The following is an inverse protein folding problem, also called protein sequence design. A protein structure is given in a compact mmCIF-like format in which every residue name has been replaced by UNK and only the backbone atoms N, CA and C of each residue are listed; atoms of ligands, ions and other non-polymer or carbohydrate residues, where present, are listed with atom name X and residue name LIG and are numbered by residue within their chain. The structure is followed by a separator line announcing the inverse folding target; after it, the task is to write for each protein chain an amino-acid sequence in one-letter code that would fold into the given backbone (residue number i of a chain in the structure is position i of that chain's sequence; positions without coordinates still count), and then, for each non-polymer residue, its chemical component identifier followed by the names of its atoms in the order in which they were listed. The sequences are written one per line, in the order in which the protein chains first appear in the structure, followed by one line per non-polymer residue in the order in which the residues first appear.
data_IF_871037219412
#
_entry.id   IF_871037219412
#
_cell.length_a   1.000
_cell.length_b   1.000
_cell.length_c   1.000
_cell.angle_alpha   90.00
_cell.angle_beta   90.00
_cell.angle_gamma   90.00
#
_symmetry.space_group_name_H-M   'P 1'
#
loop_
_entity.id
_entity.type
_entity.pdbx_description
1 polymer ?
#
# COMPACT_ATOMS: atom_id res chain seq x y z
N UNK A 1 15.58 -3.01 14.10
CA UNK A 1 15.76 -4.41 12.85
C UNK A 1 14.88 -3.86 11.61
N UNK A 2 15.24 -3.80 10.38
CA UNK A 2 14.19 -3.33 9.23
C UNK A 2 13.53 -4.95 8.76
N UNK A 3 12.23 -4.80 8.95
CA UNK A 3 11.61 -6.23 8.33
C UNK A 3 11.35 -5.99 6.80
N UNK A 4 10.59 -4.74 6.40
CA UNK A 4 10.38 -4.25 5.05
C UNK A 4 11.09 -4.92 4.06
N UNK A 5 10.76 -5.51 3.04
CA UNK A 5 11.14 -7.17 2.15
C UNK A 5 12.52 -7.56 2.55
N UNK A 6 12.56 -7.83 3.95
CA UNK A 6 14.03 -8.78 4.07
C UNK A 6 14.05 -10.08 3.98
N UNK A 7 13.03 -10.78 3.59
CA UNK A 7 13.29 -12.42 2.36
C UNK A 7 13.58 -11.63 1.09
N UNK A 8 12.61 -10.86 0.23
CA UNK A 8 13.21 -10.51 -0.71
C UNK A 8 14.73 -10.37 -1.10
N UNK A 9 15.08 -9.23 0.01
CA UNK A 9 16.32 -8.50 0.26
C UNK A 9 17.63 -9.53 0.84
N UNK A 10 16.96 -10.58 1.05
CA UNK A 10 18.14 -11.93 1.73
C UNK A 10 18.69 -11.18 2.92
N UNK A 11 18.02 -10.56 3.66
CA UNK A 11 18.18 -9.93 4.88
C UNK A 11 17.77 -10.95 5.94
N UNK A 12 16.48 -11.45 6.35
CA UNK A 12 16.13 -12.50 7.04
C UNK A 12 17.06 -13.14 7.90
N UNK A 13 16.92 -13.10 9.40
CA UNK A 13 17.82 -13.89 9.32
C UNK A 13 19.02 -14.40 9.76
N UNK A 14 20.10 -13.18 8.74
CA UNK A 14 21.40 -12.80 9.20
C UNK A 14 21.65 -12.43 10.12
N UNK A 15 23.45 -12.48 10.78
CA UNK A 15 23.98 -11.59 11.54
C UNK A 15 23.65 -10.59 11.21
N UNK A 16 24.33 -9.41 12.53
CA UNK A 16 23.98 -8.00 12.00
C UNK A 16 25.61 -7.37 10.65
N UNK A 17 26.58 -8.49 11.04
CA UNK A 17 27.58 -7.53 10.25
C UNK A 17 27.56 -7.96 8.44
N UNK A 18 26.64 -9.17 8.30
CA UNK A 18 26.22 -9.90 7.52
C UNK A 18 24.83 -8.98 6.80
N UNK A 19 23.91 -8.42 7.42
CA UNK A 19 23.27 -6.93 6.99
C UNK A 19 23.86 -6.43 6.39
N UNK A 20 25.00 -5.55 7.45
CA UNK A 20 25.65 -4.54 6.68
C UNK A 20 25.95 -4.64 5.81
N UNK A 21 26.74 -5.84 5.43
CA UNK A 21 27.13 -6.52 4.01
C UNK A 21 26.32 -6.21 3.05
N UNK A 22 24.99 -6.87 3.49
CA UNK A 22 24.00 -7.01 2.23
C UNK A 22 23.50 -5.54 1.90
N UNK A 23 23.61 -5.27 2.67
CA UNK A 23 22.68 -3.16 2.68
C UNK A 23 23.49 -2.51 1.46
N UNK A 24 25.04 -2.99 2.04
CA UNK A 24 26.14 -2.48 0.92
C UNK A 24 25.88 -2.84 -0.62
N UNK A 25 25.53 -4.39 -0.71
CA UNK A 25 25.36 -4.51 -1.53
C UNK A 25 23.97 -4.38 -2.46
N UNK A 26 23.09 -4.24 -2.19
CA UNK A 26 21.94 -3.59 -2.70
C UNK A 26 21.97 -2.59 -3.05
N UNK A 27 22.70 -1.31 -2.46
CA UNK A 27 23.08 -0.03 -2.58
C UNK A 27 24.10 -0.26 -4.25
N UNK A 28 24.68 -0.58 -4.20
CA UNK A 28 25.72 -1.13 -5.49
C UNK A 28 24.86 -1.73 -6.60
N UNK A 29 23.70 -2.45 -6.29
CA UNK A 29 22.84 -2.97 -7.16
C UNK A 29 22.02 -1.73 -7.77
N UNK A 30 21.16 -1.05 -6.80
CA UNK A 30 20.62 -0.10 -7.32
C UNK A 30 21.45 0.90 -8.18
N UNK A 31 22.85 1.59 -7.83
CA UNK A 31 23.82 2.30 -8.28
C UNK A 31 23.86 1.96 -9.89
N UNK A 32 24.22 0.72 -10.27
CA UNK A 32 24.84 -0.05 -10.88
C UNK A 32 23.49 0.07 -11.86
N UNK A 33 22.06 0.00 -11.59
CA UNK A 33 20.87 -0.38 -12.47
C UNK A 33 20.68 1.36 -12.82
N UNK A 34 21.08 2.48 -11.65
CA UNK A 34 20.89 3.60 -12.35
C UNK A 34 21.48 4.47 -13.19
N UNK A 35 22.79 3.78 -13.36
CA UNK A 35 23.94 4.07 -14.44
C UNK A 35 23.46 3.42 -15.35
N UNK A 36 22.77 2.33 -15.64
CA UNK A 36 22.69 1.66 -17.00
C UNK A 36 20.77 1.80 -17.51
N UNK A 37 20.08 2.22 -16.55
CA UNK A 37 18.90 2.56 -17.38
C UNK A 37 18.41 4.02 -17.80
N UNK A 38 18.24 4.26 -18.88
CA UNK A 38 17.65 5.40 -19.60
C UNK A 38 16.52 6.28 -18.59
N UNK A 39 16.84 7.59 -18.33
CA UNK A 39 15.93 8.50 -17.58
C UNK A 39 14.37 8.30 -17.98
N UNK A 40 14.00 7.47 -19.50
CA UNK A 40 12.60 7.56 -19.61
C UNK A 40 12.44 5.71 -19.39
N UNK A 41 13.16 4.99 -18.59
CA UNK A 41 12.62 4.06 -18.36
C UNK A 41 11.32 3.53 -17.56
N UNK A 42 10.60 2.78 -17.34
CA UNK A 42 9.62 2.26 -16.49
C UNK A 42 9.90 0.82 -16.19
N UNK A 43 9.19 1.15 -14.35
CA UNK A 43 9.56 -0.60 -14.54
C UNK A 43 7.85 -0.83 -13.87
N UNK A 44 7.68 -2.22 -14.24
CA UNK A 44 5.85 -2.41 -14.49
C UNK A 44 6.21 -3.90 -13.13
N UNK A 45 4.73 -3.93 -12.46
CA UNK A 45 4.68 -4.81 -11.62
C UNK A 45 5.13 -6.63 -12.21
N UNK A 46 4.73 -6.90 -11.45
CA UNK A 46 5.31 -8.72 -12.66
C UNK A 46 4.00 -9.24 -12.95
N UNK A 47 2.85 -8.49 -12.60
CA UNK A 47 1.43 -8.87 -12.87
C UNK A 47 1.36 -7.76 -14.22
N UNK A 48 1.56 -7.10 -14.68
CA UNK A 48 2.10 -5.39 -15.46
C UNK A 48 0.43 -4.73 -15.31
N UNK A 49 0.57 -4.83 -14.51
CA UNK A 49 -1.23 -4.11 -14.07
C UNK A 49 -0.58 -2.51 -13.33
N UNK A 50 0.87 -2.20 -13.31
CA UNK A 50 1.02 -0.85 -12.53
C UNK A 50 2.47 -0.44 -12.71
N UNK A 51 2.67 1.02 -13.12
CA UNK A 51 3.99 1.01 -13.97
C UNK A 51 4.36 1.99 -12.68
N UNK A 52 6.02 2.12 -12.40
CA UNK A 52 6.60 3.43 -11.96
C UNK A 52 7.50 3.68 -12.78
N UNK A 53 7.71 4.78 -13.37
CA UNK A 53 8.92 6.16 -14.08
C UNK A 53 9.99 5.92 -13.36
N UNK A 54 11.23 6.35 -14.21
CA UNK A 54 12.35 6.65 -13.15
C UNK A 54 12.07 7.97 -12.78
N UNK A 55 11.86 8.88 -12.82
CA UNK A 55 11.51 10.18 -12.31
C UNK A 55 10.61 9.78 -10.68
N UNK A 56 9.37 9.21 -10.71
CA UNK A 56 9.05 9.01 -9.87
C UNK A 56 9.41 8.47 -8.79
N UNK A 57 10.14 7.10 -8.90
CA UNK A 57 11.32 6.42 -7.99
C UNK A 57 12.81 7.44 -7.52
N UNK A 58 13.09 8.27 -8.23
CA UNK A 58 14.15 9.29 -7.97
C UNK A 58 13.50 10.19 -6.63
N UNK A 59 12.35 11.04 -7.26
CA UNK A 59 11.27 12.35 -7.02
C UNK A 59 10.76 11.21 -5.56
N UNK A 60 9.99 10.56 -5.40
CA UNK A 60 9.28 9.91 -4.25
C UNK A 60 10.12 8.77 -3.37
N UNK A 61 10.70 7.69 -3.74
CA UNK A 61 11.12 6.67 -3.36
C UNK A 61 12.48 6.96 -2.53
N UNK A 62 13.44 7.71 -3.41
CA UNK A 62 14.94 8.02 -3.11
C UNK A 62 14.84 9.32 -1.91
N UNK A 63 14.52 10.45 -2.07
CA UNK A 63 14.21 11.61 -0.96
C UNK A 63 12.70 12.36 -1.29
N UNK A 64 11.82 11.82 -1.57
CA UNK A 64 10.80 12.65 -1.14
C UNK A 64 9.60 12.03 -0.56
N UNK A 65 8.29 12.36 -0.77
CA UNK A 65 7.01 11.95 -0.39
C UNK A 65 6.37 11.20 -1.17
N UNK A 66 6.45 9.67 -0.94
CA UNK A 66 5.44 8.87 -1.57
C UNK A 66 4.64 9.12 -1.94
N UNK A 67 3.96 9.20 -3.32
CA UNK A 67 2.95 9.24 -3.99
C UNK A 67 1.93 7.86 -4.17
N UNK A 68 1.11 8.54 -4.67
CA UNK A 68 -0.31 7.05 -4.63
C UNK A 68 0.28 6.23 -5.89
N UNK A 69 1.13 6.41 -7.11
CA UNK A 69 2.11 5.47 -7.81
C UNK A 69 2.96 4.52 -7.02
N UNK A 70 3.92 5.26 -6.01
CA UNK A 70 4.91 4.69 -5.31
C UNK A 70 4.29 3.94 -4.35
N UNK A 71 3.22 4.09 -3.73
CA UNK A 71 2.31 3.36 -2.63
C UNK A 71 1.64 2.15 -3.23
N UNK A 72 0.67 2.24 -4.12
CA UNK A 72 0.29 1.48 -4.90
C UNK A 72 1.35 -0.06 -5.64
N UNK A 73 2.20 0.73 -5.90
CA UNK A 73 3.11 -0.35 -6.71
C UNK A 73 3.83 -0.95 -5.67
N UNK A 74 4.30 -0.44 -4.57
CA UNK A 74 5.31 -1.34 -3.44
C UNK A 74 3.77 -2.52 -2.78
N UNK A 75 2.92 -1.54 -2.53
CA UNK A 75 1.79 -2.41 -1.74
C UNK A 75 1.14 -3.76 -2.62
N UNK A 76 1.56 -3.60 -3.86
CA UNK A 76 1.30 -4.70 -5.23
C UNK A 76 2.33 -5.68 -5.33
N UNK A 77 3.50 -5.01 -5.17
CA UNK A 77 4.64 -6.30 -4.86
C UNK A 77 4.57 -6.64 -3.46
N UNK A 78 3.80 -6.22 -2.70
CA UNK A 78 3.75 -7.13 -1.66
C UNK A 78 2.71 -8.31 -1.49
N UNK A 79 1.73 -7.86 -2.19
CA UNK A 79 0.51 -8.76 -2.02
C UNK A 79 0.87 -9.85 -3.33
N UNK A 80 1.90 -9.11 -4.37
CA UNK A 80 2.04 -10.41 -5.24
C UNK A 80 2.85 -11.36 -4.53
N UNK A 81 3.43 -11.28 -3.47
CA UNK A 81 4.09 -12.05 -2.98
C UNK A 81 3.80 -12.80 -2.11
N UNK A 82 2.60 -12.43 -1.44
CA UNK A 82 1.48 -12.73 -0.28
C UNK A 82 0.32 -13.38 -1.01
N UNK A 83 0.50 -14.90 -1.06
CA UNK A 83 -1.04 -15.55 -1.52
C UNK A 83 -2.54 -15.17 -0.63
N UNK A 84 -3.40 -14.76 -0.91
CA UNK A 84 -4.72 -14.92 -0.40
C UNK A 84 -5.21 -13.30 0.19
N UNK A 85 -3.97 -12.50 -0.76
CA UNK A 85 -4.43 -11.27 -0.03
C UNK A 85 -4.68 -10.38 -1.48
N UNK A 86 -5.46 -9.10 -0.99
CA UNK A 86 -6.19 -8.33 -1.91
C UNK A 86 -5.59 -6.75 -1.45
N UNK A 87 -5.17 -5.85 -2.43
CA UNK A 87 -4.64 -4.67 -1.91
C UNK A 87 -6.09 -4.11 -3.41
N UNK A 88 -6.08 -2.98 -1.88
CA UNK A 88 -7.24 -1.65 -2.69
C UNK A 88 -6.59 -0.48 -2.91
N UNK A 89 -7.19 0.28 -4.31
CA UNK A 89 -6.11 1.47 -4.41
C UNK A 89 -5.96 2.28 -3.71
N UNK A 90 -5.29 3.10 -3.69
CA UNK A 90 -5.16 4.51 -2.90
C UNK A 90 -6.39 5.48 -3.86
N UNK A 91 -6.65 5.11 -4.87
CA UNK A 91 -7.33 6.65 -5.32
C UNK A 91 -9.02 5.88 -4.85
N UNK A 92 -9.56 5.01 -4.30
CA UNK A 92 -10.70 4.62 -4.31
C UNK A 92 -11.69 5.85 -3.70
N UNK A 93 -10.98 6.48 -3.09
CA UNK A 93 -11.97 7.94 -2.76
C UNK A 93 -12.38 8.46 -3.76
N UNK A 94 -11.68 9.07 -5.17
CA UNK A 94 -11.85 9.31 -6.43
C UNK A 94 -12.61 8.39 -7.02
N UNK A 95 -12.25 7.35 -7.54
CA UNK A 95 -12.93 6.21 -8.26
C UNK A 95 -14.00 6.27 -7.55
N UNK A 96 -14.27 5.53 -6.75
CA UNK A 96 -15.20 4.62 -5.90
C UNK A 96 -14.68 3.39 -5.74
N UNK A 97 -15.73 2.38 -4.93
CA UNK A 97 -15.24 1.49 -5.03
C UNK A 97 -15.18 0.41 -6.14
N UNK A 98 -14.37 -1.16 -6.03
CA UNK A 98 -14.44 -1.41 -7.22
C UNK A 98 -15.97 -2.72 -7.47
N UNK A 99 -16.23 -3.03 -8.08
CA UNK A 99 -17.54 -4.39 -8.41
C UNK A 99 -16.94 -5.22 -7.48
N UNK A 100 -17.71 -6.01 -7.26
CA UNK A 100 -17.05 -7.54 -6.55
C UNK A 100 -16.13 -8.25 -6.88
N UNK A 101 -15.52 -8.41 -6.07
CA UNK A 101 -14.46 -9.69 -7.00
C UNK A 101 -15.21 -10.84 -7.32
N UNK A 102 -14.97 -11.37 -8.51
CA UNK A 102 -15.15 -12.68 -8.89
C UNK A 102 -15.03 -13.96 -7.82
N UNK A 103 -13.28 -13.91 -6.87
CA UNK A 103 -12.72 -14.53 -6.07
C UNK A 103 -13.88 -14.68 -5.00
N UNK A 104 -13.64 -16.32 -4.38
CA UNK A 104 -14.23 -16.44 -3.06
C UNK A 104 -13.38 -15.11 -2.09
N UNK A 105 -14.51 -14.78 -1.38
CA UNK A 105 -13.86 -13.92 0.15
C UNK A 105 -13.61 -14.39 0.98
N UNK A 106 -13.67 -16.12 1.11
CA UNK A 106 -13.33 -17.66 2.10
C UNK A 106 -12.02 -17.59 1.85
N UNK A 107 -11.67 -17.60 0.76
CA UNK A 107 -10.52 -17.80 -0.28
C UNK A 107 -9.13 -16.31 0.52
N UNK A 108 -9.66 -15.10 0.66
CA UNK A 108 -8.88 -14.39 1.16
C UNK A 108 -8.84 -14.02 2.20
N UNK A 109 -6.93 -14.25 3.01
CA UNK A 109 -6.65 -13.61 4.41
C UNK A 109 -6.74 -12.46 4.55
N UNK A 110 -6.21 -11.42 3.92
CA UNK A 110 -6.06 -10.54 3.89
C UNK A 110 -6.48 -9.49 2.54
N UNK A 111 -6.93 -7.93 3.41
CA UNK A 111 -7.03 -7.06 2.89
C UNK A 111 -6.71 -5.62 3.07
N UNK A 112 -6.02 -5.33 2.02
CA UNK A 112 -4.70 -4.51 2.38
C UNK A 112 -5.25 -2.55 1.98
N UNK A 113 -5.80 -1.80 2.25
CA UNK A 113 -6.34 -0.04 1.64
C UNK A 113 -5.40 1.12 2.05
N UNK A 114 -4.03 1.18 1.58
CA UNK A 114 -3.62 2.77 1.62
C UNK A 114 -4.33 3.94 1.54
N UNK A 115 -4.64 5.05 1.84
CA UNK A 115 -5.51 5.67 1.87
C UNK A 115 -4.66 7.23 1.75
N UNK A 116 -4.51 7.97 1.16
CA UNK A 116 -3.96 9.42 0.49
C UNK A 116 -5.07 10.90 1.19
N UNK A 117 -4.94 11.15 2.27
CA UNK A 117 -5.43 12.57 2.90
C UNK A 117 -5.06 13.77 2.08
N UNK A 118 -5.75 14.93 2.94
CA UNK A 118 -5.16 16.12 2.51
C UNK A 118 -3.67 16.34 3.10
N UNK A 119 -2.86 17.28 2.11
CA UNK A 119 -1.55 17.28 2.32
C UNK A 119 -0.58 15.85 2.69
N UNK A 120 -1.12 15.58 1.41
CA UNK A 120 0.06 14.36 1.04
C UNK A 120 0.35 13.28 1.61
N UNK A 121 -0.53 12.92 3.33
CA UNK A 121 -0.65 12.37 4.51
C UNK A 121 -1.21 10.71 4.16
N UNK A 122 -0.52 9.73 4.90
CA UNK A 122 -0.41 8.55 4.15
C UNK A 122 -1.38 7.36 5.51
N UNK A 123 -2.95 6.86 5.45
CA UNK A 123 -2.78 6.08 6.28
C UNK A 123 -3.36 4.62 5.41
N UNK A 124 -3.34 3.59 6.73
CA UNK A 124 -3.52 2.42 6.25
C UNK A 124 -4.38 1.82 6.94
N UNK A 125 -5.53 1.11 6.15
CA UNK A 125 -6.64 0.08 6.64
C UNK A 125 -6.28 -1.59 6.42
N UNK A 126 -6.01 -2.35 7.31
CA UNK A 126 -5.88 -3.78 7.15
C UNK A 126 -7.10 -4.68 7.52
N UNK A 127 -7.79 -5.35 6.93
CA UNK A 127 -8.35 -5.98 7.59
C UNK A 127 -7.79 -7.84 7.17
N UNK A 128 -7.92 -8.29 8.13
CA UNK A 128 -7.48 -10.08 8.38
C UNK A 128 -8.86 -10.61 8.34
N UNK A 129 -8.72 -11.63 7.42
CA UNK A 129 -10.23 -12.58 7.31
C UNK A 129 -10.08 -13.98 7.80
N UNK A 130 -10.98 -14.54 8.74
CA UNK A 130 -10.67 -15.67 9.01
C UNK A 130 -12.30 -16.36 8.75
N UNK A 131 -12.01 -18.09 7.92
CA UNK A 131 -12.73 -18.72 7.97
C UNK A 131 -13.33 -19.62 9.21
N UNK A 132 -14.11 -19.49 9.61
CA UNK A 132 -14.39 -21.04 10.64
C UNK A 132 -15.74 -21.51 9.41
N UNK A 133 -14.91 -22.54 9.05
CA UNK A 133 -16.04 -23.67 8.26
C UNK A 133 -17.57 -24.50 9.14
N UNK A 134 -16.85 -24.73 10.59
CA UNK A 134 -18.03 -25.71 10.93
C UNK A 134 -18.71 -24.60 11.81
N UNK A 135 -18.74 -23.24 11.78
CA UNK A 135 -19.82 -22.82 11.91
C UNK A 135 -20.33 -21.76 11.02
N UNK A 136 -20.13 -21.65 9.88
CA UNK A 136 -19.82 -21.00 8.91
C UNK A 136 -20.10 -19.85 9.20
N UNK A 137 -18.87 -19.32 9.82
CA UNK A 137 -18.80 -17.67 9.95
C UNK A 137 -17.16 -17.11 9.47
N UNK A 138 -17.74 -15.99 8.48
CA UNK A 138 -16.50 -15.53 8.35
C UNK A 138 -16.05 -14.35 9.51
N UNK A 139 -15.24 -14.03 10.25
CA UNK A 139 -14.73 -13.23 11.25
C UNK A 139 -14.07 -12.41 10.44
N UNK A 140 -13.83 -10.91 10.62
CA UNK A 140 -13.33 -9.56 9.80
C UNK A 140 -12.43 -9.04 11.33
N UNK A 141 -11.26 -8.70 11.44
CA UNK A 141 -10.75 -8.23 12.20
C UNK A 141 -10.07 -6.88 11.40
N UNK A 142 -10.04 -5.85 12.18
CA UNK A 142 -9.78 -4.51 11.74
C UNK A 142 -8.84 -3.73 12.17
N UNK A 143 -7.69 -3.69 11.38
CA UNK A 143 -6.51 -3.03 11.92
C UNK A 143 -6.26 -1.43 10.76
N UNK A 144 -6.02 -0.32 12.03
CA UNK A 144 -5.81 0.77 11.42
C UNK A 144 -4.49 1.48 11.97
N UNK A 145 -3.52 2.11 10.80
CA UNK A 145 -2.72 2.42 11.45
C UNK A 145 -2.49 4.23 10.35
N UNK A 146 -1.97 5.12 11.49
CA UNK A 146 -1.51 6.44 11.19
C UNK A 146 -0.09 6.56 11.69
N UNK A 147 0.65 7.27 11.04
CA UNK A 147 2.34 6.99 11.62
C UNK A 147 1.85 8.45 12.78
N UNK A 148 1.49 9.66 12.48
CA UNK A 148 1.45 10.90 13.39
C UNK A 148 0.64 10.49 14.42
N UNK A 149 -0.66 9.87 14.55
CA UNK A 149 -1.55 9.67 15.40
C UNK A 149 -2.18 11.01 15.82
N UNK A 150 -2.28 11.57 14.42
CA UNK A 150 -3.29 12.75 14.55
C UNK A 150 -4.83 12.14 14.24
N UNK A 151 -5.39 13.03 15.49
CA UNK A 151 -7.07 12.81 15.36
C UNK A 151 -7.96 13.11 14.44
N UNK A 152 -7.45 14.52 13.36
CA UNK A 152 -8.09 14.25 12.40
C UNK A 152 -8.09 13.41 11.17
N UNK A 153 -6.70 12.79 10.71
CA UNK A 153 -6.72 11.85 9.95
C UNK A 153 -7.26 10.61 10.53
N UNK A 154 -7.03 10.24 11.71
CA UNK A 154 -7.42 8.71 12.32
C UNK A 154 -9.80 9.25 11.75
N UNK A 155 -10.06 10.22 12.12
CA UNK A 155 -11.46 10.31 11.90
C UNK A 155 -11.77 10.39 10.05
N UNK A 156 -11.21 10.76 9.79
CA UNK A 156 -11.08 10.44 8.35
C UNK A 156 -10.66 9.19 7.91
N UNK A 157 -9.83 8.37 8.54
CA UNK A 157 -10.09 6.53 8.19
C UNK A 157 -11.26 6.09 8.85
N UNK A 158 -12.34 6.70 9.86
CA UNK A 158 -12.89 6.08 10.35
C UNK A 158 -13.89 6.05 8.91
N UNK A 159 -14.05 7.62 8.26
CA UNK A 159 -15.28 7.81 7.70
C UNK A 159 -15.30 6.63 6.39
N UNK A 160 -13.74 6.54 6.25
CA UNK A 160 -13.55 5.51 4.86
C UNK A 160 -14.02 4.29 4.95
N UNK A 161 -13.60 3.96 6.09
CA UNK A 161 -14.45 2.26 6.84
C UNK A 161 -15.39 2.41 6.63
N UNK A 162 -16.46 3.17 7.34
CA UNK A 162 -18.11 3.54 7.85
C UNK A 162 -18.64 3.88 6.36
N UNK A 163 -17.86 4.25 5.37
CA UNK A 163 -19.06 4.98 4.47
C UNK A 163 -18.40 6.60 4.78
N UNK A 164 -18.93 6.78 5.82
CA UNK A 164 -19.74 8.53 6.22
C UNK A 164 -18.57 9.55 5.92
N UNK A 165 -19.22 10.25 4.62
CA UNK A 165 -18.06 11.72 4.34
C UNK A 165 -18.70 12.61 5.26
N UNK A 166 -17.54 13.35 5.90
CA UNK A 166 -17.55 14.51 6.64
C UNK A 166 -17.06 15.58 5.33
N UNK A 167 -17.80 16.21 4.19
CA UNK A 167 -17.62 17.33 3.77
C UNK A 167 -17.09 18.22 4.55
N UNK A 168 -16.19 18.93 4.21
CA UNK A 168 -15.98 20.50 5.34
C UNK A 168 -16.03 21.24 4.34
N UNK A 169 -16.98 21.75 4.05
CA UNK A 169 -17.83 22.87 3.54
C UNK A 169 -17.81 23.99 4.87
N UNK A 170 -17.39 25.12 4.71
CA UNK A 170 -17.78 26.12 5.56
C UNK A 170 -19.06 26.59 5.40
N UNK A 171 -19.78 26.00 6.47
CA UNK A 171 -21.29 26.46 6.72
C UNK A 171 -21.97 26.04 6.16
N UNK A 172 -22.92 25.04 6.69
CA UNK A 172 -24.30 23.66 6.72
C UNK A 172 -23.16 22.34 6.62
N UNK A 173 -23.53 21.87 7.74
CA UNK A 173 -23.20 20.15 7.51
C UNK A 173 -24.59 19.72 6.88
N UNK A 174 -24.14 19.53 5.62
CA UNK A 174 -25.30 18.60 4.88
C UNK A 174 -24.69 17.07 5.39
N UNK A 175 -25.76 16.67 5.80
CA UNK A 175 -25.21 15.01 6.04
C UNK A 175 -25.12 14.41 4.54
N UNK A 176 -24.41 14.16 4.00
CA UNK A 176 -24.25 13.61 2.40
C UNK A 176 -24.73 12.15 2.41
N UNK A 177 -25.90 11.74 1.77
CA UNK A 177 -25.83 10.35 1.97
C UNK A 177 -24.61 9.27 1.84
N UNK A 178 -24.70 8.47 2.68
CA UNK A 178 -24.07 7.44 3.16
C UNK A 178 -23.54 6.91 1.96
N UNK A 179 -21.91 6.94 1.37
CA UNK A 179 -21.16 6.45 0.47
C UNK A 179 -21.09 4.50 1.27
N UNK A 180 -20.89 4.24 -0.07
CA UNK A 180 -20.39 2.39 0.77
C UNK A 180 -18.73 2.72 1.48
N UNK A 181 -18.71 1.96 2.66
CA UNK A 181 -17.45 1.86 3.34
C UNK A 181 -16.88 0.82 2.69
N UNK A 182 -15.35 0.76 3.41
CA UNK A 182 -15.14 -0.63 2.74
C UNK A 182 -15.31 -2.16 3.89
N UNK A 183 -16.16 -1.65 5.05
CA UNK A 183 -17.13 -2.36 5.21
C UNK A 183 -17.91 -3.31 4.85
N UNK A 184 -18.86 -2.19 3.89
CA UNK A 184 -20.16 -2.59 3.23
C UNK A 184 -19.49 -3.19 1.56
N UNK A 185 -18.30 -2.79 1.60
CA UNK A 185 -17.25 -3.87 0.03
C UNK A 185 -17.12 -5.20 0.62
N UNK A 186 -16.33 -5.39 1.96
CA UNK A 186 -16.68 -6.47 2.61
C UNK A 186 -17.42 -7.37 2.91
N UNK A 187 -18.85 -6.83 3.32
CA UNK A 187 -20.53 -7.34 3.05
C UNK A 187 -20.95 -7.86 1.52
N UNK A 188 -21.27 -7.11 1.26
CA UNK A 188 -21.33 -7.49 -0.47
C UNK A 188 -20.59 -8.64 -0.82
N UNK A 189 -19.27 -8.25 -1.26
CA UNK A 189 -18.57 -9.09 -1.25
C UNK A 189 -19.01 -11.10 -0.66
N UNK A 190 -18.89 -10.67 0.88
CA UNK A 190 -19.49 -12.57 1.46
C UNK A 190 -21.02 -12.71 1.22
N UNK A 191 -21.87 -11.78 0.65
CA UNK A 191 -23.13 -12.02 0.30
C UNK A 191 -22.99 -12.57 -1.11
N UNK A 192 -22.12 -11.86 -1.84
CA UNK A 192 -22.06 -12.19 -3.56
C UNK A 192 -21.22 -13.84 -3.32
N UNK A 193 -20.29 -14.08 -3.02
CA UNK A 193 -19.34 -15.40 -2.82
C UNK A 193 -19.68 -16.64 -1.72
N UNK A 194 -20.23 -15.90 -0.60
CA UNK A 194 -20.48 -17.03 0.70
C UNK A 194 -21.45 -16.53 1.10
N UNK A 195 -22.69 -16.59 0.48
CA UNK A 195 -24.25 -16.88 1.22
C UNK A 195 -24.56 -17.25 2.41
N UNK A 196 -23.96 -18.31 2.61
CA UNK A 196 -24.52 -19.77 3.27
C UNK A 196 -23.33 -19.31 4.81
N UNK A 197 -22.57 -18.20 4.55
CA UNK A 197 -21.61 -17.60 5.93
C UNK A 197 -22.08 -16.50 6.51
N UNK A 198 -22.22 -16.38 7.88
CA UNK A 198 -22.21 -15.41 8.81
C UNK A 198 -21.22 -14.17 8.73
N UNK A 199 -21.44 -13.33 8.35
CA UNK A 199 -20.19 -12.19 8.71
C UNK A 199 -20.45 -11.72 9.77
N UNK A 200 -18.96 -11.61 11.05
CA UNK A 200 -18.71 -10.98 12.04
C UNK A 200 -17.59 -9.91 12.13
N UNK A 201 -17.75 -8.66 12.10
CA UNK A 201 -16.52 -7.53 12.45
C UNK A 201 -16.45 -7.05 14.12
N UNK A 202 -15.27 -7.45 14.18
CA UNK A 202 -14.57 -6.99 15.17
C UNK A 202 -14.15 -5.19 15.26
N UNK A 203 -14.23 -4.91 16.76
CA UNK A 203 -14.02 -3.71 16.44
C UNK A 203 -12.91 -3.30 16.00
N UNK A 204 -12.61 -1.79 15.53
CA UNK A 204 -11.41 -1.26 15.05
C UNK A 204 -10.20 -1.15 15.78
N UNK A 205 -8.77 -1.82 16.00
CA UNK A 205 -7.68 -1.96 16.04
C UNK A 205 -7.12 -1.01 15.93
N UNK A 206 -6.14 0.30 16.90
CA UNK A 206 -5.32 1.18 16.21
C UNK A 206 -4.19 0.68 16.52
N UNK A 207 -3.12 0.90 15.35
CA UNK A 207 -2.14 0.41 15.82
C UNK A 207 -1.31 1.86 15.91
N UNK A 208 -0.41 1.97 17.17
CA UNK A 208 0.35 3.19 17.31
C UNK A 208 1.59 3.45 17.16
N UNK A 209 2.08 1.98 16.57
CA UNK A 209 4.12 2.02 16.70
C UNK A 209 4.07 1.10 15.34
N UNK A 210 5.13 1.54 14.40
CA UNK A 210 5.89 3.14 14.93
C UNK A 210 5.22 4.21 14.61
N UNK A 211 5.78 5.12 15.44
CA UNK A 211 5.39 6.67 14.98
C UNK A 211 6.50 6.62 13.97
N UNK A 212 6.30 7.94 12.82
CA UNK A 212 7.17 8.53 12.14
C UNK A 212 8.36 9.45 12.77
N UNK A 213 9.28 9.37 11.99
CA UNK A 213 9.92 10.49 13.29
C UNK A 213 10.43 11.69 12.08
N UNK A 214 9.38 12.10 10.88
CA UNK A 214 9.55 13.03 10.20
C UNK A 214 8.28 13.88 9.50
N UNK A 215 8.14 14.38 8.92
CA UNK A 215 6.64 15.08 8.42
C UNK A 215 6.62 14.23 7.19
N UNK A 216 7.57 13.81 6.42
CA UNK A 216 7.22 12.96 5.06
C UNK A 216 7.82 11.34 4.81
N UNK A 217 7.88 10.67 5.85
CA UNK A 217 8.23 9.61 5.52
C UNK A 217 6.53 8.63 5.74
N UNK A 218 5.28 8.54 5.92
CA UNK A 218 4.43 8.33 6.17
C UNK A 218 3.62 7.44 5.35
N UNK A 219 4.38 7.55 4.03
CA UNK A 219 4.15 6.46 2.89
C UNK A 219 4.78 5.02 3.02
N UNK A 220 6.42 5.75 3.24
CA UNK A 220 7.31 4.37 3.89
C UNK A 220 6.82 3.32 4.84
N UNK A 221 6.37 4.35 6.28
CA UNK A 221 5.69 3.69 7.19
C UNK A 221 4.77 2.91 6.98
N UNK A 222 3.49 3.83 5.60
CA UNK A 222 2.10 2.47 5.55
C UNK A 222 2.30 1.78 4.73
N UNK A 223 3.63 1.49 3.95
CA UNK A 223 4.33 0.24 3.09
C UNK A 223 4.69 -0.68 3.99
N UNK A 224 5.40 -0.07 5.13
CA UNK A 224 6.51 -0.94 6.19
C UNK A 224 5.03 -1.73 6.73
N UNK A 225 4.49 -0.68 7.54
CA UNK A 225 3.28 -1.47 8.16
C UNK A 225 1.97 -2.87 7.50
N UNK A 226 2.12 -2.35 5.96
CA UNK A 226 1.17 -3.42 5.56
C UNK A 226 2.31 -4.42 5.22
N UNK A 227 3.54 -4.28 5.29
CA UNK A 227 4.36 -5.83 5.01
C UNK A 227 4.59 -6.88 5.97
N UNK A 228 4.55 -6.22 7.70
CA UNK A 228 4.55 -6.82 8.38
C UNK A 228 3.23 -7.36 8.90
N UNK A 229 2.07 -6.74 8.66
CA UNK A 229 0.81 -7.49 8.50
C UNK A 229 0.37 -8.49 7.99
N UNK A 230 1.14 -8.38 6.48
CA UNK A 230 0.67 -9.17 5.53
C UNK A 230 1.40 -10.68 5.48
N UNK A 231 2.99 -10.31 6.03
CA UNK A 231 3.71 -11.60 6.51
C UNK A 231 3.81 -12.40 7.86
N UNK A 232 2.28 -11.69 8.48
CA UNK A 232 2.50 -11.98 10.11
C UNK A 232 2.96 -11.82 10.91
N UNK A 233 4.36 -11.52 10.75
CA UNK A 233 5.71 -10.47 11.77
C UNK A 233 5.55 -10.21 12.98
N UNK A 234 4.92 -9.02 12.67
CA UNK A 234 4.43 -7.76 13.82
C UNK A 234 5.52 -7.50 14.13
N UNK A 235 6.67 -8.23 13.94
CA UNK A 235 8.43 -7.67 14.72
C UNK A 235 8.24 -5.53 14.45
N UNK A 236 7.55 -5.47 13.61
CA UNK A 236 7.87 -3.74 13.15
C UNK A 236 7.06 -2.90 14.59
N UNK A 237 6.24 -3.64 14.89
CA UNK A 237 5.55 -2.41 16.18
C UNK A 237 6.50 -2.67 17.32
N UNK A 238 7.50 -3.53 17.62
CA UNK A 238 8.40 -4.43 18.92
C UNK A 238 9.39 -2.82 19.08
N UNK A 239 9.95 -2.26 18.34
CA UNK A 239 11.10 -1.18 18.07
C UNK A 239 10.51 0.00 17.16
N UNK A 240 10.90 1.24 18.27
CA UNK A 240 11.36 2.69 17.39
C UNK A 240 12.04 2.63 15.87
N UNK A 241 11.70 2.95 15.40
CA UNK A 241 12.33 3.20 13.89
C UNK A 241 13.44 4.14 13.57
N UNK A 242 14.72 4.32 13.57
CA UNK A 242 15.32 5.69 13.47
C UNK A 242 15.63 5.83 12.09
N UNK A 243 16.28 7.15 11.87
CA UNK A 243 16.66 7.58 10.82
C UNK A 243 17.35 6.41 9.98
N UNK A 244 18.11 5.89 10.21
CA UNK A 244 18.55 4.89 9.59
C UNK A 244 18.25 4.15 9.02
N UNK A 245 17.01 3.11 10.13
CA UNK A 245 16.42 2.16 9.30
C UNK A 245 15.39 2.62 8.71
N UNK A 246 14.81 4.02 8.44
CA UNK A 246 14.09 4.49 7.12
C UNK A 246 14.74 4.95 6.02
N UNK A 247 16.15 4.84 6.16
CA UNK A 247 17.19 5.15 4.69
C UNK A 247 17.18 3.75 4.11
N UNK A 248 17.48 2.14 4.74
CA UNK A 248 17.50 1.12 4.62
C UNK A 248 15.72 0.87 3.88
N UNK A 249 15.15 1.02 4.26
CA UNK A 249 13.20 0.78 4.02
C UNK A 249 13.57 1.27 2.79
N UNK A 250 13.93 2.70 2.71
CA UNK A 250 13.80 2.77 1.21
C UNK A 250 14.59 2.35 0.30
N UNK A 251 16.00 1.99 0.71
CA UNK A 251 16.66 1.41 -0.38
C UNK A 251 16.15 0.16 -0.74
N UNK A 252 15.69 -0.56 0.67
CA UNK A 252 14.93 -1.31 -0.18
C UNK A 252 13.84 -2.08 -1.21
N UNK A 253 13.21 -0.61 -0.98
CA UNK A 253 11.46 -0.44 -1.60
C UNK A 253 12.25 0.23 -3.53
N UNK A 254 13.01 0.88 -3.39
CA UNK A 254 14.00 1.08 -4.92
C UNK A 254 14.45 -0.01 -4.75
N UNK A 255 15.25 -1.02 -4.22
CA UNK A 255 15.77 -1.97 -4.95
C UNK A 255 14.96 -2.88 -5.21
N UNK A 256 14.03 -3.25 -4.95
CA UNK A 256 12.40 -4.32 -4.86
C UNK A 256 11.72 -3.36 -6.77
N UNK A 257 11.36 -2.44 -6.73
CA UNK A 257 11.26 -1.77 -7.79
C UNK A 257 12.17 -1.98 -8.89
N UNK A 258 13.26 -1.93 -9.07
CA UNK A 258 14.61 -1.69 -9.76
C UNK A 258 15.05 -3.67 -10.24
N UNK A 259 14.66 -4.34 -9.44
CA UNK A 259 15.34 -5.73 -9.36
C UNK A 259 14.09 -6.52 -9.27
N UNK A 260 12.93 -6.40 -8.70
CA UNK A 260 11.69 -7.22 -8.68
C UNK A 260 10.59 -6.88 -9.31
N UNK A 261 10.95 -6.28 -10.67
CA UNK A 261 10.13 -6.35 -12.03
C UNK A 261 9.93 -6.09 -12.96
N UNK A 262 9.27 -5.76 -13.74
CA UNK A 262 10.05 -5.57 -15.28
C UNK A 262 10.43 -4.32 -16.11
N UNK A 263 11.45 -4.36 -16.47
CA UNK A 263 11.85 -2.94 -17.00
C UNK A 263 11.73 -3.04 -18.59
N UNK A 264 11.01 -1.61 -18.42
CA UNK A 264 10.38 -1.53 -20.07
C UNK A 264 10.96 -0.45 -20.32
N UNK A 265 11.87 -0.11 -21.38
CA UNK A 265 12.29 1.02 -22.14
C UNK A 265 10.67 1.49 -23.51
N UNK A 266 10.46 2.82 -22.92
CA UNK A 266 9.84 3.70 -23.93
C UNK A 266 10.94 4.11 -24.82
N UNK A 267 10.15 3.21 -26.34
CA UNK A 267 10.83 3.51 -27.08
C UNK A 267 9.56 5.18 -28.11
N UNK A 268 10.70 6.06 -28.63
CA UNK A 268 9.93 6.97 -29.27
C UNK A 268 9.04 7.38 -29.64
N UNK A 269 8.36 6.02 -30.51
CA UNK A 269 7.26 6.25 -31.02
C UNK A 269 5.94 5.33 -29.80
N UNK A 270 6.04 4.89 -28.87
CA UNK A 270 5.06 5.23 -27.47
C UNK A 270 5.12 6.00 -27.18
N UNK A 271 5.74 6.91 -27.33
CA UNK A 271 5.34 8.55 -26.65
C UNK A 271 4.79 9.20 -26.64
N UNK A 272 4.68 9.50 -28.38
CA UNK A 272 3.54 9.85 -29.25
C UNK A 272 2.16 9.61 -28.82
N UNK A 273 2.16 8.11 -29.00
CA UNK A 273 1.18 7.53 -28.67
C UNK A 273 0.53 8.02 -27.31
N UNK A 274 1.45 7.86 -26.46
CA UNK A 274 0.75 8.83 -24.85
C UNK A 274 0.78 10.12 -24.93
N UNK A 275 0.94 10.90 -25.72
CA UNK A 275 0.67 12.25 -26.26
C UNK A 275 -0.38 12.72 -26.89
N UNK A 276 -1.00 11.93 -27.95
CA UNK A 276 -2.26 11.88 -28.17
C UNK A 276 -3.16 11.25 -27.18
N UNK A 277 -3.17 10.06 -26.40
CA UNK A 277 -4.10 9.92 -25.57
C UNK A 277 -4.48 11.04 -24.59
N UNK A 278 -3.21 11.44 -24.18
CA UNK A 278 -3.39 12.92 -22.59
C UNK A 278 -4.09 14.16 -23.96
N UNK A 279 -4.18 14.17 -25.13
CA UNK A 279 -4.68 15.23 -25.70
C UNK A 279 -6.04 14.92 -26.18
N UNK A 280 -6.46 13.81 -25.94
CA UNK A 280 -8.23 13.40 -26.46
C UNK A 280 -8.31 13.98 -24.81
N UNK A 281 -8.04 13.79 -23.60
CA UNK A 281 -8.75 13.96 -22.91
C UNK A 281 -8.61 15.05 -22.23
N UNK A 282 -7.89 16.38 -22.60
CA UNK A 282 -8.24 17.09 -22.65
C UNK A 282 -9.19 19.01 -23.07
N UNK A 283 -9.60 17.88 -24.29
CA UNK A 283 -10.70 18.11 -25.65
C UNK A 283 -11.96 18.27 -24.66
N UNK A 284 -11.95 17.67 -23.50
CA UNK A 284 -13.74 17.46 -22.92
C UNK A 284 -13.80 18.34 -21.54
#
# INVERSE_FOLDING_TARGET
MVELFDVATKTAGLAPDAIRIRHQELANDVISKFASSPLRTTFLTLSNTLWLGFDNITGALCRGWLNDSAVDFCLKAIVGSIKQSLMLSTLLGVVGWPTTPKTQILDTKFIAHPMNFSANHWGLITARLYCDVATKMLQVKVFMYEPLIDEEYREQMIAVWEGIMKHKGKDNVEESEGKEGLIDFVKRWNCASASGYQITISPVEWNKTPQQPDAASCGVFVVAQAYSYLTESMRLQEHGVSKRDLSVMRLRMVWMVVYHSKERSISVYDADRLIEFASYYRSK
#
